data_IF_942022593135
#
_entry.id   IF_942022593135
#
_cell.length_a   1.000
_cell.length_b   1.000
_cell.length_c   1.000
_cell.angle_alpha   90.00
_cell.angle_beta   90.00
_cell.angle_gamma   90.00
#
_symmetry.space_group_name_H-M   'P 1'
#
loop_
_entity.id
_entity.type
_entity.pdbx_description
1 polymer ?
#
# COMPACT_ATOMS: atom_id res chain seq x y z
N UNK A 1 -1.27 23.95 28.76
CA UNK A 1 -0.45 23.77 27.39
C UNK A 1 -1.74 23.97 26.41
N UNK A 2 -1.15 24.79 25.87
CA UNK A 2 -2.06 24.90 24.26
C UNK A 2 -2.43 23.79 23.15
N UNK A 3 -3.06 23.69 22.91
CA UNK A 3 -2.99 22.30 22.01
C UNK A 3 -3.27 22.81 20.97
N UNK A 4 -1.68 22.62 19.98
CA UNK A 4 -1.80 22.96 18.19
C UNK A 4 -3.10 22.27 17.69
N UNK A 5 -4.20 23.08 17.25
CA UNK A 5 -5.17 22.56 16.50
C UNK A 5 -4.80 22.23 15.10
N UNK A 6 -3.72 22.25 14.83
CA UNK A 6 -3.34 22.32 13.19
C UNK A 6 -2.80 20.54 13.27
N UNK A 7 -2.52 20.07 14.50
CA UNK A 7 -1.61 18.94 14.42
C UNK A 7 -2.57 18.01 13.05
N UNK A 8 -3.50 17.80 13.29
CA UNK A 8 -4.41 16.76 12.33
C UNK A 8 -3.68 17.01 10.86
N UNK A 9 -3.21 18.03 10.37
CA UNK A 9 -2.92 18.33 9.20
C UNK A 9 -1.28 18.18 8.90
N UNK A 10 -0.35 17.87 9.72
CA UNK A 10 0.73 17.19 9.74
C UNK A 10 0.77 15.64 9.85
N UNK A 11 -0.29 15.01 9.81
CA UNK A 11 -0.08 13.57 9.86
C UNK A 11 0.34 13.01 8.21
N UNK A 12 1.22 12.03 8.31
CA UNK A 12 1.49 11.89 7.24
C UNK A 12 0.55 10.27 7.29
N UNK A 13 -0.87 9.84 6.61
CA UNK A 13 -1.50 8.35 6.76
C UNK A 13 -0.57 7.39 5.67
N UNK A 14 0.13 6.22 6.04
CA UNK A 14 0.76 5.40 5.21
C UNK A 14 0.23 3.53 5.45
N UNK A 15 0.06 2.94 4.52
CA UNK A 15 -0.06 1.47 4.55
C UNK A 15 0.22 0.93 3.52
N UNK A 16 0.47 -0.68 3.25
CA UNK A 16 0.78 -1.36 2.30
C UNK A 16 -0.68 -2.34 1.99
N UNK A 17 -0.50 -2.64 1.05
CA UNK A 17 -1.58 -3.15 -0.03
C UNK A 17 -1.36 -4.11 -1.11
N UNK A 18 -1.43 -5.29 -0.56
CA UNK A 18 -0.93 -6.22 -1.98
C UNK A 18 -2.41 -6.43 -2.89
N UNK A 19 -2.01 -6.22 -4.13
CA UNK A 19 -3.06 -6.36 -4.89
C UNK A 19 -2.79 -7.82 -6.23
N UNK A 20 -4.07 -8.32 -6.03
CA UNK A 20 -3.66 -9.59 -6.96
C UNK A 20 -3.77 -9.21 -8.55
N UNK A 21 -3.05 -9.59 -9.44
CA UNK A 21 -3.66 -9.93 -10.64
C UNK A 21 -4.28 -10.68 -11.75
N UNK A 22 -4.89 -11.59 -10.66
CA UNK A 22 -5.70 -12.03 -11.11
C UNK A 22 -7.39 -11.63 -10.90
N UNK A 23 -7.26 -10.44 -10.42
CA UNK A 23 -8.50 -9.63 -9.39
C UNK A 23 -9.33 -11.00 -8.11
N UNK A 24 -8.89 -11.38 -8.22
CA UNK A 24 -8.90 -12.22 -6.74
C UNK A 24 -9.32 -11.33 -5.45
N UNK A 25 -10.28 -11.27 -4.58
CA UNK A 25 -11.11 -10.16 -3.92
C UNK A 25 -10.61 -11.01 -2.57
N UNK A 26 -10.20 -10.53 -1.73
CA UNK A 26 -10.50 -11.44 -0.06
C UNK A 26 -11.75 -11.80 0.57
N UNK A 27 -11.34 -13.26 0.86
CA UNK A 27 -13.04 -13.64 1.19
C UNK A 27 -13.81 -12.88 2.01
N UNK A 28 -13.00 -11.95 3.34
CA UNK A 28 -13.88 -10.88 3.87
C UNK A 28 -14.48 -9.80 3.33
N UNK A 29 -14.08 -9.60 2.00
CA UNK A 29 -14.62 -8.43 1.54
C UNK A 29 -16.06 -9.08 0.72
N UNK A 30 -15.64 -10.76 -0.13
CA UNK A 30 -16.23 -11.13 -0.94
C UNK A 30 -17.62 -11.29 -0.40
N UNK A 31 -18.55 -10.45 -0.36
CA UNK A 31 -19.60 -10.98 0.01
C UNK A 31 -21.21 -10.86 -0.85
N UNK A 32 -21.06 -12.22 -0.95
CA UNK A 32 -22.03 -12.95 -2.28
C UNK A 32 -23.30 -12.71 -1.59
N UNK A 33 -24.43 -11.86 -2.44
CA UNK A 33 -25.84 -11.88 -1.66
C UNK A 33 -27.07 -12.86 -2.84
N UNK A 34 -27.69 -13.49 -2.02
CA UNK A 34 -28.52 -14.51 -2.57
C UNK A 34 -29.58 -14.78 -1.74
N UNK A 35 -31.06 -14.94 -2.30
CA UNK A 35 -32.28 -15.20 -1.52
C UNK A 35 -32.36 -16.50 -0.55
N UNK A 36 -31.30 -17.61 -1.33
CA UNK A 36 -30.77 -18.75 -0.70
C UNK A 36 -29.30 -19.03 -0.58
N UNK A 37 -28.95 -20.09 0.14
CA UNK A 37 -27.29 -20.15 0.38
C UNK A 37 -27.03 -20.48 -0.99
N UNK A 38 -25.79 -19.99 -1.62
CA UNK A 38 -25.55 -20.18 -2.91
C UNK A 38 -24.55 -21.27 -3.08
N UNK A 39 -24.06 -21.72 -2.10
CA UNK A 39 -23.34 -22.60 -2.02
C UNK A 39 -21.97 -22.70 -2.91
N UNK A 40 -21.72 -21.24 -3.26
CA UNK A 40 -20.55 -20.78 -4.17
C UNK A 40 -19.45 -20.92 -3.46
N UNK A 41 -18.33 -21.61 -4.19
CA UNK A 41 -16.95 -21.80 -3.53
C UNK A 41 -16.06 -21.37 -4.81
N UNK A 42 -15.22 -20.30 -4.67
CA UNK A 42 -14.55 -19.97 -5.41
C UNK A 42 -13.20 -20.42 -5.00
N UNK A 43 -12.50 -21.21 -6.43
CA UNK A 43 -10.84 -21.97 -6.17
C UNK A 43 -10.12 -20.70 -6.71
N UNK A 44 -9.22 -20.06 -5.66
CA UNK A 44 -7.85 -19.16 -5.65
C UNK A 44 -6.77 -20.51 -5.37
N UNK A 45 -5.88 -19.73 -6.64
CA UNK A 45 -4.52 -20.48 -6.52
C UNK A 45 -4.10 -19.71 -5.32
N UNK A 46 -3.31 -20.73 -4.48
CA UNK A 46 -2.61 -20.17 -3.35
C UNK A 46 -1.46 -19.03 -3.89
N UNK A 47 -0.36 -19.35 -4.70
CA UNK A 47 0.64 -18.40 -4.93
C UNK A 47 0.38 -17.91 -6.12
N UNK A 48 -0.75 -17.01 -6.31
CA UNK A 48 -1.54 -16.02 -7.33
C UNK A 48 -0.42 -14.30 -7.17
N UNK A 49 0.28 -14.26 -8.54
CA UNK A 49 0.79 -13.00 -8.67
C UNK A 49 0.10 -11.97 -8.39
N UNK A 50 1.13 -10.87 -7.20
CA UNK A 50 0.34 -9.98 -6.66
C UNK A 50 1.70 -8.72 -6.82
N UNK A 51 1.23 -7.77 -5.96
CA UNK A 51 1.91 -6.51 -6.23
C UNK A 51 1.60 -5.99 -5.04
N UNK A 52 2.64 -5.58 -4.28
CA UNK A 52 2.74 -5.34 -2.96
C UNK A 52 3.49 -3.41 -3.25
N UNK A 53 2.32 -2.47 -2.53
CA UNK A 53 2.27 -1.35 -2.73
C UNK A 53 1.99 -0.42 -1.72
N UNK A 54 2.95 0.52 -1.72
CA UNK A 54 3.02 1.42 -0.21
C UNK A 54 2.60 2.75 -0.95
N UNK A 55 2.08 2.90 -0.14
CA UNK A 55 1.29 4.22 -0.12
C UNK A 55 1.12 5.37 0.68
N UNK A 56 1.35 7.13 0.81
CA UNK A 56 0.91 7.43 1.82
C UNK A 56 0.34 8.53 1.28
N UNK A 57 -0.11 9.74 2.69
CA UNK A 57 -1.29 10.83 2.12
C UNK A 57 -1.23 11.43 3.14
N UNK A 58 -1.26 12.94 2.70
CA UNK A 58 -1.13 14.25 3.91
C UNK A 58 -2.80 14.20 3.53
N UNK A 59 -3.27 15.47 4.86
CA UNK A 59 -4.63 16.33 4.20
C UNK A 59 -4.18 17.13 2.81
N UNK A 60 -2.76 17.53 2.77
CA UNK A 60 -3.06 18.61 1.43
C UNK A 60 -2.49 17.63 0.16
N UNK A 61 -1.63 16.30 -0.11
CA UNK A 61 -1.49 15.61 -0.75
C UNK A 61 -1.34 13.79 -1.12
N UNK A 62 -0.89 13.38 -1.66
CA UNK A 62 -0.41 12.36 -1.92
C UNK A 62 0.77 11.97 -2.01
N UNK A 63 1.88 10.64 -1.77
CA UNK A 63 2.77 10.30 -1.70
C UNK A 63 2.79 8.78 -2.38
N UNK A 64 3.83 8.60 -3.15
CA UNK A 64 3.98 7.14 -4.16
C UNK A 64 3.13 7.30 -5.24
N UNK A 65 2.71 6.03 -5.97
CA UNK A 65 2.87 4.64 -5.38
C UNK A 65 4.56 4.08 -5.27
N UNK A 66 5.00 2.96 -4.38
CA UNK A 66 5.99 2.78 -4.25
C UNK A 66 5.94 1.31 -4.47
N UNK A 67 6.92 0.28 -4.96
CA UNK A 67 6.41 -0.53 -5.16
C UNK A 67 7.87 -1.55 -4.72
N UNK A 68 7.44 -2.74 -3.82
CA UNK A 68 8.41 -3.42 -3.31
C UNK A 68 8.41 -4.87 -4.60
N UNK A 69 9.54 -4.63 -5.46
CA UNK A 69 9.50 -5.45 -6.79
C UNK A 69 11.08 -5.59 -6.63
N UNK A 70 11.74 -6.72 -7.00
CA UNK A 70 13.59 -6.83 -7.70
C UNK A 70 12.99 -6.89 -8.94
N UNK A 71 14.13 -6.84 -9.69
CA UNK A 71 14.64 -7.19 -11.15
C UNK A 71 14.72 -8.58 -11.70
N UNK A 72 13.80 -9.39 -11.94
CA UNK A 72 13.94 -10.29 -12.54
C UNK A 72 14.43 -10.78 -13.74
N UNK A 73 14.78 -11.80 -14.34
CA UNK A 73 14.98 -12.37 -15.60
C UNK A 73 13.49 -11.56 -17.21
N UNK A 74 12.93 -11.68 -16.61
CA UNK A 74 11.52 -11.49 -17.10
C UNK A 74 10.61 -9.96 -16.74
N UNK A 75 11.73 -9.23 -15.97
CA UNK A 75 11.13 -7.97 -15.27
C UNK A 75 10.72 -7.82 -14.20
N UNK A 76 10.28 -6.68 -13.42
CA UNK A 76 10.17 -7.02 -12.10
C UNK A 76 9.23 -7.87 -11.44
N UNK A 77 9.45 -8.24 -10.16
CA UNK A 77 8.75 -9.36 -9.50
C UNK A 77 8.56 -8.65 -8.04
N UNK A 78 7.41 -8.42 -7.29
CA UNK A 78 7.20 -8.55 -6.51
C UNK A 78 8.16 -9.42 -5.37
N UNK A 79 8.62 -8.35 -4.23
CA UNK A 79 9.64 -8.73 -3.16
C UNK A 79 8.59 -8.78 -1.53
N UNK A 80 9.24 -9.42 -1.07
CA UNK A 80 8.88 -9.44 0.74
C UNK A 80 9.23 -8.67 1.36
N UNK A 81 8.28 -7.38 1.87
CA UNK A 81 8.70 -6.46 2.90
C UNK A 81 9.08 -7.17 3.78
N UNK A 82 10.80 -6.44 4.16
CA UNK A 82 11.26 -6.38 5.42
C UNK A 82 11.98 -5.65 5.72
N UNK A 83 12.29 -5.53 7.26
CA UNK A 83 12.97 -3.97 7.97
C UNK A 83 13.78 -3.63 6.70
N UNK A 84 14.78 -3.73 5.75
CA UNK A 84 15.51 -3.51 5.30
C UNK A 84 15.67 -2.69 4.12
N UNK A 85 14.39 -3.91 3.29
CA UNK A 85 13.70 -2.93 2.53
C UNK A 85 12.88 -1.63 2.65
N UNK A 86 12.16 -1.88 3.91
CA UNK A 86 11.36 -0.71 4.40
C UNK A 86 12.37 0.52 4.70
N UNK A 87 13.18 0.18 5.33
CA UNK A 87 14.07 1.26 5.22
C UNK A 87 14.87 1.95 4.68
N UNK A 88 14.51 1.32 3.91
CA UNK A 88 15.95 1.65 2.48
C UNK A 88 14.32 2.17 1.73
N UNK A 89 13.42 1.71 1.66
CA UNK A 89 12.16 2.85 0.95
C UNK A 89 11.81 4.33 1.70
N UNK A 90 11.84 3.88 2.91
CA UNK A 90 11.83 5.42 3.96
C UNK A 90 12.83 6.42 3.55
N UNK A 91 14.18 6.08 3.41
CA UNK A 91 15.39 6.62 3.88
C UNK A 91 15.99 7.40 2.05
N UNK A 92 15.40 6.29 0.93
CA UNK A 92 16.01 6.67 -0.29
C UNK A 92 14.71 7.23 -1.14
N UNK A 93 13.28 7.43 -1.04
CA UNK A 93 12.49 7.39 -1.80
C UNK A 93 11.25 8.20 -1.18
N UNK A 94 10.74 7.98 0.12
CA UNK A 94 9.89 8.74 0.89
C UNK A 94 10.03 9.77 0.91
N UNK A 95 10.97 9.98 1.85
CA UNK A 95 12.03 11.16 2.93
C UNK A 95 11.88 12.53 1.46
N UNK A 96 12.75 12.17 0.58
CA UNK A 96 13.28 12.91 -0.72
C UNK A 96 11.99 13.56 -0.94
N UNK A 97 10.91 12.21 -1.25
CA UNK A 97 9.52 12.80 -2.28
C UNK A 97 9.31 13.99 -1.62
N UNK A 98 8.72 13.75 0.07
CA UNK A 98 8.56 14.13 1.14
C UNK A 98 8.58 16.00 1.30
N UNK A 99 10.23 15.38 0.95
CA UNK A 99 10.72 16.96 1.14
C UNK A 99 10.78 17.94 -0.11
N UNK A 100 10.38 17.30 -1.12
CA UNK A 100 10.19 18.10 -2.10
C UNK A 100 8.79 19.03 -2.09
N UNK A 101 7.47 17.76 -1.66
CA UNK A 101 6.35 17.84 -2.00
C UNK A 101 6.18 19.58 -0.53
N UNK A 102 6.65 19.40 0.01
CA UNK A 102 6.53 20.22 1.17
C UNK A 102 7.57 20.94 2.16
N UNK A 103 7.06 22.27 2.07
CA UNK A 103 7.32 23.33 3.02
C UNK A 103 6.87 23.23 4.43
N UNK A 104 6.36 21.95 4.74
CA UNK A 104 5.87 21.61 5.80
C UNK A 104 6.56 21.00 7.00
N UNK A 105 7.81 20.74 6.42
CA UNK A 105 8.60 20.53 7.52
C UNK A 105 10.01 21.37 7.54
N UNK A 106 9.88 22.77 7.82
CA UNK A 106 10.16 23.73 7.63
C UNK A 106 9.55 24.70 8.45
#
# INVERSE_FOLDING_TARGET
MEVDNAWPWNILWTDEAHFYLQGSVNTQNCRIWARENPFQMQPLPLHSQNVTVWYGFTAAFIIGPFFFEDIGPSGPVTCTVNGTRYEFLLRNQLIPEAAVETAFWK
#
